data_IF_184655447698
#
_entry.id   IF_184655447698
#
_cell.length_a   1.000
_cell.length_b   1.000
_cell.length_c   1.000
_cell.angle_alpha   90.00
_cell.angle_beta   90.00
_cell.angle_gamma   90.00
#
_symmetry.space_group_name_H-M   'P 1'
#
loop_
_entity.id
_entity.type
_entity.pdbx_description
1 polymer ?
#
# COMPACT_ATOMS: atom_id res chain seq x y z
N UNK A 1 -1.28 -18.73 -7.31
CA UNK A 1 -0.48 -17.98 -5.66
C UNK A 1 -2.39 -18.10 -4.86
N UNK A 2 -1.86 -17.52 -3.69
CA UNK A 2 -3.06 -17.45 -2.35
C UNK A 2 -3.53 -16.31 -3.03
N UNK A 3 -2.60 -14.94 -3.14
CA UNK A 3 -3.75 -14.09 -3.45
C UNK A 3 -4.22 -14.54 -4.64
N UNK A 4 -4.05 -15.23 -5.94
CA UNK A 4 -4.98 -15.32 -7.36
C UNK A 4 -6.23 -16.06 -6.39
N UNK A 5 -6.38 -16.81 -5.67
CA UNK A 5 -7.23 -17.47 -5.15
C UNK A 5 -8.32 -16.63 -4.05
N UNK A 6 -7.76 -15.42 -3.79
CA UNK A 6 -8.52 -14.86 -2.77
C UNK A 6 -9.61 -13.55 -3.75
N UNK A 7 -8.63 -13.10 -4.91
CA UNK A 7 -9.35 -12.08 -5.44
C UNK A 7 -10.54 -13.14 -6.02
N UNK A 8 -12.25 -11.81 -5.80
CA UNK A 8 -13.10 -12.23 -6.57
C UNK A 8 -13.67 -11.11 -7.43
N UNK A 9 -14.75 -10.89 -8.30
CA UNK A 9 -15.30 -9.69 -9.03
C UNK A 9 -15.72 -9.09 -8.37
N UNK A 10 -15.99 -8.76 -6.67
CA UNK A 10 -16.43 -8.12 -5.47
C UNK A 10 -15.32 -7.22 -5.08
N UNK A 11 -14.22 -7.71 -5.30
CA UNK A 11 -12.82 -7.54 -4.64
C UNK A 11 -12.68 -6.08 -5.11
N UNK A 12 -12.43 -4.58 -4.54
CA UNK A 12 -12.07 -3.13 -4.99
C UNK A 12 -10.95 -2.79 -4.62
N UNK A 13 -10.57 -3.42 -3.11
CA UNK A 13 -8.99 -3.37 -2.72
C UNK A 13 -8.39 -4.51 -1.97
N UNK A 14 -6.80 -4.29 -2.51
CA UNK A 14 -5.53 -5.29 -2.32
C UNK A 14 -4.83 -4.50 -1.09
N UNK A 15 -4.58 -5.08 -0.07
CA UNK A 15 -3.81 -4.58 1.09
C UNK A 15 -2.92 -5.71 1.67
N UNK A 16 -1.48 -5.23 1.14
CA UNK A 16 -0.28 -6.32 1.85
C UNK A 16 0.47 -5.36 2.55
N UNK A 17 1.20 -6.07 3.54
CA UNK A 17 2.69 -5.04 4.18
C UNK A 17 3.79 -5.57 2.97
N UNK A 18 4.33 -4.50 3.06
CA UNK A 18 5.72 -4.41 2.08
C UNK A 18 6.67 -5.58 3.11
N UNK A 19 7.09 -5.05 3.95
CA UNK A 19 7.63 -5.80 4.59
C UNK A 19 7.11 -6.27 6.35
N UNK A 20 7.40 -7.55 6.48
CA UNK A 20 6.35 -8.31 7.50
C UNK A 20 7.07 -7.90 9.06
N UNK A 21 5.71 -7.66 9.98
CA UNK A 21 6.90 -7.04 11.03
C UNK A 21 6.75 -8.07 11.82
N UNK A 22 6.53 -9.14 11.80
CA UNK A 22 6.19 -10.71 12.88
C UNK A 22 8.03 -11.24 12.35
N UNK A 23 8.20 -11.58 10.88
CA UNK A 23 9.23 -12.63 10.56
C UNK A 23 10.66 -11.61 10.15
N UNK A 24 10.23 -10.27 9.45
CA UNK A 24 10.67 -9.19 8.69
C UNK A 24 11.33 -10.08 7.21
N UNK A 25 10.15 -10.89 6.73
CA UNK A 25 9.85 -11.24 4.95
C UNK A 25 9.97 -9.75 4.45
N UNK A 26 10.36 -9.67 2.95
CA UNK A 26 10.13 -8.53 2.27
C UNK A 26 9.16 -9.46 1.21
N UNK A 27 7.92 -8.58 0.67
CA UNK A 27 7.03 -9.00 -0.22
C UNK A 27 7.37 -9.01 -1.63
N UNK A 28 7.58 -9.44 -2.53
CA UNK A 28 7.55 -8.95 -4.27
C UNK A 28 6.27 -8.12 -4.03
N UNK A 29 6.23 -6.84 -3.64
CA UNK A 29 5.18 -6.11 -3.94
C UNK A 29 5.04 -5.82 -5.35
N UNK A 30 5.82 -5.93 -6.30
CA UNK A 30 5.29 -5.20 -7.84
C UNK A 30 4.88 -6.60 -8.61
N UNK A 31 5.42 -8.27 -8.35
CA UNK A 31 4.53 -9.02 -8.86
C UNK A 31 2.96 -8.84 -8.26
N UNK A 32 2.94 -9.02 -6.92
CA UNK A 32 1.41 -8.79 -6.48
C UNK A 32 1.03 -8.15 -6.77
N UNK A 33 0.75 -6.59 -7.12
CA UNK A 33 0.33 -5.48 -7.90
C UNK A 33 0.23 -5.64 -9.22
N UNK A 34 1.15 -6.18 -9.97
CA UNK A 34 0.70 -6.98 -11.44
C UNK A 34 -0.19 -8.34 -11.32
N UNK A 35 -0.39 -9.22 -9.97
CA UNK A 35 -1.26 -10.18 -10.31
C UNK A 35 -2.82 -9.10 -9.76
N UNK A 36 -2.75 -8.30 -8.88
CA UNK A 36 -3.96 -7.37 -8.68
C UNK A 36 -4.50 -6.88 -10.10
N UNK A 37 -3.70 -6.13 -10.54
CA UNK A 37 -4.29 -5.30 -11.51
C UNK A 37 -4.41 -6.20 -12.97
N UNK A 38 -3.62 -7.08 -13.75
CA UNK A 38 -4.19 -8.15 -14.35
C UNK A 38 -5.60 -8.75 -14.17
N UNK A 39 -6.28 -8.86 -12.64
CA UNK A 39 -6.97 -9.69 -12.58
C UNK A 39 -8.08 -8.63 -12.38
N UNK A 40 -7.93 -7.68 -12.17
CA UNK A 40 -8.67 -6.20 -12.59
C UNK A 40 -7.75 -4.54 -11.78
N UNK A 41 -7.93 -3.95 -13.46
CA UNK A 41 -7.04 -2.56 -12.96
C UNK A 41 -7.71 -1.84 -12.24
N UNK A 42 -9.18 -2.23 -12.03
CA UNK A 42 -10.06 -0.82 -11.00
C UNK A 42 -9.71 -1.15 -9.63
N UNK A 43 -9.51 -2.51 -9.16
CA UNK A 43 -8.94 -2.95 -7.82
C UNK A 43 -7.45 -2.01 -7.01
N UNK A 44 -8.48 -0.96 -6.33
CA UNK A 44 -6.93 -0.61 -6.04
C UNK A 44 -5.80 -1.04 -4.92
N UNK A 45 -4.38 -1.25 -4.70
CA UNK A 45 -3.71 -1.73 -4.48
C UNK A 45 -3.16 -0.88 -3.26
N UNK A 46 -3.24 -1.52 -2.36
CA UNK A 46 -2.26 -0.91 -0.78
C UNK A 46 -1.79 -1.09 -0.46
N UNK A 47 -0.37 -0.60 0.13
CA UNK A 47 1.04 -1.55 0.59
C UNK A 47 0.99 -0.52 1.99
N UNK A 48 1.39 -1.30 3.12
CA UNK A 48 1.81 -0.56 4.26
C UNK A 48 3.56 -1.02 4.10
N UNK A 49 3.74 0.30 4.32
CA UNK A 49 5.53 0.43 3.82
C UNK A 49 6.29 0.90 5.23
N UNK A 50 5.10 0.85 6.35
CA UNK A 50 5.90 1.44 7.93
C UNK A 50 7.39 1.00 7.78
N UNK A 51 7.72 -0.53 7.87
CA UNK A 51 8.60 -1.19 8.23
C UNK A 51 10.24 -0.97 7.04
N UNK A 52 9.53 -0.34 5.91
CA UNK A 52 10.25 -1.07 4.60
C UNK A 52 10.41 0.86 3.76
N UNK A 53 9.24 2.20 3.94
CA UNK A 53 9.91 3.03 3.94
C UNK A 53 11.22 3.51 4.45
N UNK A 54 12.43 4.50 3.70
CA UNK A 54 13.21 4.62 4.16
C UNK A 54 14.53 3.95 4.02
N UNK A 55 14.14 2.26 4.64
CA UNK A 55 15.19 0.87 4.39
C UNK A 55 15.25 0.40 2.76
N UNK A 56 14.25 0.52 2.04
CA UNK A 56 14.08 0.23 0.75
C UNK A 56 14.18 1.32 -0.44
N UNK A 57 14.12 1.30 -1.38
CA UNK A 57 14.23 2.24 -2.68
C UNK A 57 12.66 1.91 -3.26
N UNK A 58 11.51 2.74 -2.65
CA UNK A 58 10.26 2.66 -2.96
C UNK A 58 9.60 4.15 -4.04
N UNK A 59 9.61 3.25 -5.11
CA UNK A 59 8.63 4.29 -5.92
C UNK A 59 7.55 3.60 -6.37
N UNK A 60 6.46 4.32 -5.69
CA UNK A 60 5.60 3.72 -6.12
C UNK A 60 4.53 3.08 -6.90
N UNK A 61 4.80 4.55 -8.07
CA UNK A 61 4.71 4.37 -9.57
C UNK A 61 4.87 3.39 -10.14
N UNK A 62 6.21 3.00 -9.95
CA UNK A 62 7.05 1.67 -10.62
C UNK A 62 6.56 0.50 -10.28
N UNK A 63 6.34 -0.04 -8.63
CA UNK A 63 6.04 -0.84 -8.10
C UNK A 63 4.03 -1.13 -8.23
N UNK A 64 3.49 -0.41 -9.02
CA UNK A 64 1.99 -0.60 -9.55
C UNK A 64 1.36 -0.07 -8.22
N UNK A 65 1.84 0.53 -7.03
CA UNK A 65 0.85 1.26 -5.78
C UNK A 65 -0.07 1.98 -5.96
N UNK A 66 -0.71 1.89 -5.37
CA UNK A 66 -2.09 2.93 -5.56
C UNK A 66 -2.13 3.83 -4.36
N UNK A 67 -1.72 3.32 -2.94
CA UNK A 67 -1.89 3.84 -1.49
C UNK A 67 -0.92 3.25 -0.85
N UNK A 68 -0.26 4.21 -0.48
CA UNK A 68 0.84 3.34 0.50
C UNK A 68 0.66 4.17 1.93
N UNK A 69 1.02 3.39 2.89
CA UNK A 69 0.99 4.12 4.29
C UNK A 69 2.31 3.98 4.79
N UNK A 70 2.75 5.01 5.22
CA UNK A 70 4.06 5.37 6.29
C UNK A 70 3.97 6.37 7.37
N UNK A 71 4.69 5.62 8.65
CA UNK A 71 4.79 6.06 10.22
C UNK A 71 6.43 7.41 10.16
N UNK A 72 6.22 8.26 11.06
CA UNK A 72 7.58 9.05 10.43
C UNK A 72 8.16 8.82 11.65
N UNK A 73 7.66 7.97 13.02
CA UNK A 73 8.69 7.28 13.49
C UNK A 73 9.61 6.04 13.80
N UNK A 74 8.74 5.69 12.21
CA UNK A 74 10.20 4.43 12.26
C UNK A 74 10.81 4.61 10.92
N UNK A 75 11.35 6.55 11.01
CA UNK A 75 11.99 6.90 10.22
C UNK A 75 13.01 8.09 10.88
N UNK A 76 12.92 7.90 12.10
CA UNK A 76 13.53 8.90 13.17
C UNK A 76 12.28 10.54 13.36
N UNK A 77 11.02 10.84 12.47
CA UNK A 77 10.17 11.32 13.15
C UNK A 77 9.65 11.32 14.21
N UNK A 78 9.22 12.50 14.71
CA UNK A 78 8.04 12.62 15.58
C UNK A 78 7.23 11.38 15.79
N UNK A 79 6.85 11.13 17.00
CA UNK A 79 5.35 10.13 16.93
C UNK A 79 4.01 10.85 16.49
N UNK A 80 3.01 10.23 16.36
CA UNK A 80 1.64 11.00 16.03
C UNK A 80 1.91 11.63 14.49
N UNK A 81 2.71 11.41 13.48
CA UNK A 81 2.85 11.78 12.43
C UNK A 81 3.04 10.52 11.32
N UNK A 82 2.42 10.57 10.13
CA UNK A 82 2.51 9.51 9.13
C UNK A 82 2.56 10.39 8.06
N UNK A 83 1.86 9.74 6.90
CA UNK A 83 1.56 10.21 5.51
C UNK A 83 0.97 8.80 4.75
N UNK A 84 -0.21 9.48 4.29
CA UNK A 84 -0.97 8.50 2.95
C UNK A 84 -0.41 9.05 1.79
N UNK A 85 0.72 8.14 1.38
CA UNK A 85 0.90 8.45 -0.38
C UNK A 85 -0.47 7.49 -1.50
N UNK A 86 -0.90 8.25 -2.43
CA UNK A 86 -1.89 8.30 -3.14
C UNK A 86 -1.49 8.50 -4.41
N UNK A 87 -1.86 7.52 -5.25
CA UNK A 87 -1.89 7.82 -6.83
C UNK A 87 -2.77 8.73 -7.19
N UNK A 88 -2.87 9.65 -8.58
CA UNK A 88 -3.90 10.44 -8.52
C UNK A 88 -5.26 9.49 -8.94
N UNK A 89 -5.22 8.92 -9.63
CA UNK A 89 -6.73 8.00 -9.91
C UNK A 89 -7.31 7.30 -8.56
N UNK A 90 -6.44 7.30 -7.68
CA UNK A 90 -7.51 6.84 -6.14
C UNK A 90 -8.35 7.45 -5.57
N UNK A 91 -9.49 7.25 -5.72
CA UNK A 91 -10.18 8.25 -4.95
C UNK A 91 -10.55 7.76 -3.59
N UNK A 92 -10.05 8.27 -2.17
CA UNK A 92 -10.15 8.23 -1.16
C UNK A 92 -11.36 8.93 -0.75
N UNK A 93 -12.51 9.21 0.29
CA UNK A 93 -13.23 9.59 0.67
C UNK A 93 -12.44 10.52 2.28
N UNK A 94 -12.27 11.88 2.57
CA UNK A 94 -12.04 12.29 3.39
C UNK A 94 -11.89 11.30 4.82
N UNK A 95 -11.12 10.86 6.04
CA UNK A 95 -11.48 9.97 7.44
C UNK A 95 -12.01 11.49 7.88
N UNK A 96 -10.83 12.45 7.87
CA UNK A 96 -11.43 14.14 9.07
C UNK A 96 -12.32 14.47 7.88
N UNK A 97 -12.80 14.92 8.33
CA UNK A 97 -13.74 15.82 7.42
C UNK A 97 -13.56 17.40 8.01
N UNK A 98 -12.84 18.79 7.64
CA UNK A 98 -13.09 19.96 7.71
C UNK A 98 -14.61 20.46 8.13
N UNK A 99 -14.77 21.71 9.06
CA UNK A 99 -15.81 21.98 9.23
C UNK A 99 -15.51 23.33 9.64
N UNK A 100 -15.53 24.86 9.06
CA UNK A 100 -15.25 25.84 8.95
C UNK A 100 -16.10 26.31 7.86
#
# INVERSE_FOLDING_TARGET
SELEKALTEETILVSIMFVNNEIGAVEDVKTLSEIVHSYNPKILFHVDAIQAYGKYHIVPKRLGIDLMSVSGHKLHGPKGVGFLYMRDKAKVRPLIYGGG
#
